data_IF_154709780097
#
_entry.id   IF_154709780097
#
_cell.length_a   1.000
_cell.length_b   1.000
_cell.length_c   1.000
_cell.angle_alpha   90.00
_cell.angle_beta   90.00
_cell.angle_gamma   90.00
#
_symmetry.space_group_name_H-M   'P 1'
#
loop_
_entity.id
_entity.type
_entity.pdbx_description
1 polymer ?
#
# COMPACT_ATOMS: atom_id res chain seq x y z
N UNK A 1 29.00 -35.39 7.13
CA UNK A 1 28.14 -34.47 6.21
C UNK A 1 28.12 -33.33 7.13
N UNK A 2 27.75 -32.36 6.28
CA UNK A 2 27.78 -30.67 6.74
C UNK A 2 26.83 -30.49 6.57
N UNK A 3 25.83 -29.59 7.96
CA UNK A 3 24.71 -29.98 7.75
C UNK A 3 24.99 -27.92 6.96
N UNK A 4 24.63 -27.80 5.85
CA UNK A 4 24.31 -26.66 5.36
C UNK A 4 23.08 -26.15 5.90
N UNK A 5 23.02 -25.37 6.72
CA UNK A 5 22.14 -23.62 7.77
C UNK A 5 21.34 -23.22 6.21
N UNK A 6 20.46 -23.69 5.58
CA UNK A 6 20.11 -22.87 4.63
C UNK A 6 19.60 -21.85 5.37
N UNK A 7 20.08 -20.53 4.85
CA UNK A 7 20.26 -19.18 5.61
C UNK A 7 19.46 -18.81 4.59
N UNK A 8 18.28 -18.68 4.63
CA UNK A 8 17.17 -18.09 3.93
C UNK A 8 17.47 -16.12 3.49
N UNK A 9 18.25 -15.98 2.72
CA UNK A 9 18.41 -14.35 2.25
C UNK A 9 17.25 -13.90 2.11
N UNK A 10 16.44 -13.07 3.24
CA UNK A 10 15.17 -12.46 3.11
C UNK A 10 15.74 -10.89 3.07
N UNK A 11 15.18 -10.32 2.15
CA UNK A 11 15.52 -8.82 2.46
C UNK A 11 14.65 -8.17 3.18
N UNK A 12 15.53 -7.26 4.00
CA UNK A 12 15.37 -6.84 5.02
C UNK A 12 14.08 -5.47 4.65
N UNK A 13 13.34 -5.82 5.54
CA UNK A 13 11.99 -4.67 5.26
C UNK A 13 12.64 -2.89 5.48
N UNK A 14 12.16 -2.10 4.80
CA UNK A 14 12.72 -0.98 5.56
C UNK A 14 12.64 -0.24 6.68
N UNK A 15 11.53 -0.95 7.67
CA UNK A 15 11.21 -0.50 9.03
C UNK A 15 11.03 -1.49 10.06
N UNK A 16 10.54 -1.69 11.27
CA UNK A 16 10.27 -3.52 11.92
C UNK A 16 8.73 -3.87 11.58
N UNK A 17 9.12 -4.87 11.09
CA UNK A 17 7.87 -5.47 10.60
C UNK A 17 6.74 -5.94 11.79
N UNK A 18 5.52 -5.96 11.33
CA UNK A 18 4.82 -6.15 12.30
C UNK A 18 4.06 -7.88 12.06
N UNK A 19 3.79 -8.44 12.49
CA UNK A 19 2.94 -10.26 12.35
C UNK A 19 1.80 -10.19 12.27
N UNK A 20 0.82 -10.55 10.93
CA UNK A 20 -0.37 -10.87 11.12
C UNK A 20 -0.97 -11.91 10.45
N UNK A 21 -2.08 -12.15 10.65
CA UNK A 21 -2.58 -13.20 10.24
C UNK A 21 -4.07 -13.24 9.62
N UNK A 22 -4.84 -12.36 9.27
CA UNK A 22 -6.59 -12.17 9.02
C UNK A 22 -6.51 -11.25 7.81
N UNK A 23 -5.33 -11.05 6.81
CA UNK A 23 -5.18 -10.71 5.73
C UNK A 23 -5.11 -8.73 6.16
N UNK A 24 -5.87 -8.45 6.90
CA UNK A 24 -5.97 -7.29 7.30
C UNK A 24 -4.55 -6.63 7.44
N UNK A 25 -3.73 -5.89 6.90
CA UNK A 25 -2.94 -5.24 7.81
C UNK A 25 -2.30 -3.98 7.95
N UNK A 26 -2.93 -3.31 7.32
CA UNK A 26 -3.19 -1.93 8.08
C UNK A 26 -5.23 -1.35 7.62
N UNK A 27 -5.39 -0.63 8.98
CA UNK A 27 -6.81 0.05 9.52
C UNK A 27 -6.54 1.26 9.66
N UNK A 28 -6.99 2.43 9.07
CA UNK A 28 -6.79 3.81 9.40
C UNK A 28 -8.00 4.51 9.59
N UNK A 29 -8.52 4.95 10.42
CA UNK A 29 -9.82 5.76 10.50
C UNK A 29 -9.71 6.97 10.77
N UNK A 30 -9.89 8.22 10.38
CA UNK A 30 -9.91 9.46 10.74
C UNK A 30 -8.88 9.49 11.35
N UNK A 31 -7.27 9.67 11.21
CA UNK A 31 -6.45 10.44 11.92
C UNK A 31 -6.57 11.74 12.13
N UNK A 32 -5.99 11.88 13.46
CA UNK A 32 -5.70 13.37 13.82
C UNK A 32 -5.01 14.57 13.64
N UNK A 33 -3.63 13.43 12.43
CA UNK A 33 -2.87 14.60 11.99
C UNK A 33 -2.76 14.39 10.54
N UNK A 34 -1.98 15.82 10.20
CA UNK A 34 -1.87 15.16 8.45
C UNK A 34 -0.17 15.28 8.88
N UNK A 35 0.51 14.14 8.29
CA UNK A 35 1.69 14.01 8.56
C UNK A 35 2.38 14.70 7.15
N UNK A 36 1.98 15.26 5.96
CA UNK A 36 2.45 15.28 4.59
C UNK A 36 3.74 16.58 4.87
N UNK A 37 4.65 16.89 4.39
CA UNK A 37 4.91 15.64 3.03
C UNK A 37 5.66 14.35 3.52
N UNK A 38 6.17 14.31 4.84
CA UNK A 38 6.79 13.23 5.88
C UNK A 38 5.83 11.63 5.55
N UNK A 39 6.27 10.56 5.10
CA UNK A 39 5.68 9.24 5.01
C UNK A 39 6.14 8.52 6.23
N UNK A 40 4.75 7.88 6.47
CA UNK A 40 5.39 6.95 7.32
C UNK A 40 5.27 5.31 7.06
N UNK A 41 6.60 4.51 7.54
CA UNK A 41 6.75 3.80 6.78
C UNK A 41 5.95 2.17 7.75
N UNK A 42 5.06 1.58 7.03
CA UNK A 42 4.42 0.43 7.17
C UNK A 42 5.38 -0.86 7.04
N UNK A 43 5.54 -2.04 7.76
CA UNK A 43 6.41 -3.29 7.32
C UNK A 43 4.79 -4.38 8.04
N UNK A 44 5.36 -5.36 7.10
CA UNK A 44 4.68 -6.59 7.34
C UNK A 44 5.14 -8.44 6.98
N UNK A 45 5.10 -9.39 7.90
CA UNK A 45 5.48 -10.61 7.47
C UNK A 45 3.90 -11.31 8.10
N UNK A 46 3.73 -11.91 6.68
CA UNK A 46 2.43 -12.74 6.63
C UNK A 46 2.72 -13.78 5.81
N UNK A 47 1.89 -14.43 5.94
CA UNK A 47 2.07 -16.36 5.58
C UNK A 47 1.22 -16.45 4.59
N UNK A 48 1.73 -17.11 3.65
CA UNK A 48 0.66 -16.95 2.37
C UNK A 48 -0.15 -18.21 2.98
N UNK A 49 -1.61 -18.70 2.22
CA UNK A 49 -2.46 -19.83 2.97
C UNK A 49 -3.19 -20.11 1.74
N UNK A 50 -2.67 -19.24 0.38
CA UNK A 50 -3.49 -19.71 -0.98
C UNK A 50 -2.07 -19.93 -1.62
N UNK A 51 -2.14 -20.09 -3.28
CA UNK A 51 -1.03 -19.99 -4.78
C UNK A 51 -1.56 -18.68 -5.36
N UNK A 52 -2.16 -17.86 -4.45
CA UNK A 52 -2.11 -16.47 -4.80
C UNK A 52 -3.05 -15.71 -4.08
N UNK A 53 -2.33 -14.50 -3.82
CA UNK A 53 -3.05 -12.90 -3.27
C UNK A 53 -3.07 -11.98 -4.13
N UNK A 54 -3.97 -11.05 -3.25
CA UNK A 54 -4.45 -9.89 -3.50
C UNK A 54 -3.74 -8.52 -2.67
N UNK A 55 -3.10 -8.12 -3.02
CA UNK A 55 -2.61 -6.39 -1.89
C UNK A 55 -3.43 -5.61 -2.74
N UNK A 56 -4.51 -5.00 -1.90
CA UNK A 56 -5.06 -4.25 -1.85
C UNK A 56 -5.77 -2.49 -0.68
N UNK A 57 -5.29 -1.50 -1.82
CA UNK A 57 -5.04 0.01 -1.06
C UNK A 57 -6.55 0.11 -1.23
N UNK A 58 -7.42 0.14 -0.20
CA UNK A 58 -8.43 0.93 0.00
C UNK A 58 -8.23 2.60 0.70
N UNK A 59 -8.72 3.39 -0.17
CA UNK A 59 -8.48 4.86 0.07
C UNK A 59 -9.28 5.56 0.60
N UNK A 60 -10.25 6.47 1.32
CA UNK A 60 -10.80 7.68 1.28
C UNK A 60 -10.23 8.94 2.05
N UNK A 61 -10.78 9.94 1.52
CA UNK A 61 -10.39 11.26 2.15
C UNK A 61 -11.18 12.27 1.94
N UNK A 62 -11.99 12.54 2.74
CA UNK A 62 -12.79 13.78 2.67
C UNK A 62 -12.32 15.36 3.10
N UNK A 63 -11.61 16.27 2.54
CA UNK A 63 -11.50 16.46 1.21
C UNK A 63 -9.94 16.26 0.59
N UNK A 64 -9.20 15.32 2.16
CA UNK A 64 -7.96 15.54 1.29
C UNK A 64 -7.50 14.81 0.78
N UNK A 65 -6.22 13.43 0.63
CA UNK A 65 -6.23 12.75 -0.02
C UNK A 65 -4.84 12.03 0.82
N UNK A 66 -4.81 10.42 0.56
CA UNK A 66 -3.62 9.48 0.30
C UNK A 66 -2.82 9.97 -0.27
N UNK A 67 -1.42 9.50 -0.16
CA UNK A 67 -0.04 9.71 -0.74
C UNK A 67 0.41 8.37 -0.75
N UNK A 68 0.95 7.35 -1.51
CA UNK A 68 0.99 5.80 -1.35
C UNK A 68 2.31 5.62 -2.17
N UNK A 69 3.25 5.63 -1.61
CA UNK A 69 4.63 4.96 -2.58
C UNK A 69 5.74 3.87 -1.91
N UNK A 70 6.60 3.77 -3.22
CA UNK A 70 7.67 2.49 -2.33
C UNK A 70 7.15 0.60 -2.34
N UNK A 71 5.37 0.59 -2.50
CA UNK A 71 5.09 -0.64 -2.06
C UNK A 71 6.17 -1.70 -2.90
N UNK A 72 5.99 -2.89 -1.46
CA UNK A 72 6.86 -3.75 -2.01
C UNK A 72 6.20 -5.50 -1.02
N UNK A 73 6.38 -6.39 -1.89
CA UNK A 73 6.07 -7.77 -1.20
C UNK A 73 6.84 -8.57 -1.54
N UNK A 74 8.08 -9.06 -0.46
CA UNK A 74 9.67 -10.21 -1.05
C UNK A 74 9.02 -11.49 -0.13
N UNK A 75 9.11 -12.57 -1.73
CA UNK A 75 9.25 -13.91 -0.94
C UNK A 75 10.84 -14.19 -0.96
N UNK A 76 11.79 -14.89 0.35
CA UNK A 76 12.97 -14.09 0.17
C UNK A 76 13.53 -13.16 -0.59
N UNK A 77 14.63 -13.24 -1.78
CA UNK A 77 14.87 -12.20 -2.61
C UNK A 77 14.18 -11.90 -3.71
N UNK A 78 12.81 -12.19 -3.98
CA UNK A 78 11.96 -12.01 -5.08
C UNK A 78 10.83 -11.33 -4.95
N UNK A 79 11.21 -10.05 -5.23
CA UNK A 79 9.84 -8.90 -5.10
C UNK A 79 8.76 -9.45 -5.78
N UNK A 80 7.76 -9.88 -5.78
CA UNK A 80 6.08 -10.04 -5.96
C UNK A 80 5.23 -8.48 -6.55
N UNK A 81 5.76 -7.43 -6.51
CA UNK A 81 4.85 -6.26 -6.69
C UNK A 81 5.86 -5.88 -7.72
N UNK A 82 5.33 -5.30 -9.37
CA UNK A 82 5.75 -4.59 -10.18
C UNK A 82 5.08 -3.51 -9.86
N UNK A 83 6.13 -2.66 -10.27
CA UNK A 83 5.85 -1.24 -10.74
C UNK A 83 5.29 -0.04 -9.06
N UNK A 84 5.99 -0.47 -8.11
CA UNK A 84 5.43 -0.56 -6.67
C UNK A 84 6.10 0.98 -6.12
N UNK A 85 7.21 1.57 -6.94
CA UNK A 85 6.98 2.92 -6.58
C UNK A 85 6.67 3.47 -7.60
N UNK A 86 5.99 3.52 -8.53
CA UNK A 86 4.82 4.38 -9.45
C UNK A 86 6.03 4.90 -10.65
N UNK A 87 7.16 4.81 -10.37
CA UNK A 87 8.28 5.42 -11.11
C UNK A 87 8.08 5.24 -12.97
N UNK A 88 7.53 4.30 -13.44
CA UNK A 88 6.67 3.80 -15.06
C UNK A 88 5.58 5.51 -15.16
N UNK A 89 5.57 6.12 -14.33
CA UNK A 89 4.78 7.69 -14.37
C UNK A 89 3.18 7.10 -14.88
N UNK A 90 2.77 5.95 -14.27
CA UNK A 90 1.46 4.81 -14.66
C UNK A 90 0.86 4.06 -14.25
N UNK A 91 -0.32 3.24 -13.89
CA UNK A 91 -0.94 2.80 -13.12
C UNK A 91 -0.07 1.11 -13.79
N UNK A 92 0.74 0.89 -14.23
CA UNK A 92 1.51 0.10 -15.08
C UNK A 92 1.37 -1.37 -13.80
N UNK A 93 0.50 -2.43 -14.35
CA UNK A 93 0.68 -3.88 -13.03
C UNK A 93 -0.13 -3.37 -11.96
N UNK A 94 -0.86 -2.10 -12.15
CA UNK A 94 -2.04 -1.76 -10.50
C UNK A 94 -3.13 -2.14 -11.71
N UNK A 95 -4.11 -3.09 -11.38
CA UNK A 95 -5.84 -2.85 -10.89
C UNK A 95 -6.12 -1.93 -10.04
N UNK A 96 -7.44 -0.61 -11.02
CA UNK A 96 -7.33 0.69 -10.06
C UNK A 96 -8.90 0.25 -10.19
N UNK A 97 -9.36 0.80 -9.13
CA UNK A 97 -11.81 0.88 -9.43
C UNK A 97 -11.51 1.66 -8.48
N UNK A 98 -12.56 2.94 -8.83
CA UNK A 98 -12.91 4.07 -8.31
C UNK A 98 -14.58 4.41 -7.92
N UNK A 99 -15.45 4.65 -7.19
CA UNK A 99 -16.49 5.24 -7.23
C UNK A 99 -16.57 6.52 -6.50
N UNK A 100 -15.75 7.17 -6.73
CA UNK A 100 -15.68 8.97 -6.50
C UNK A 100 -15.98 9.48 -7.58
N UNK A 101 -17.28 10.81 -7.55
CA UNK A 101 -17.71 11.33 -8.48
C UNK A 101 -16.78 12.33 -9.04
N UNK A 102 -15.49 12.89 -8.82
CA UNK A 102 -15.04 14.32 -8.87
C UNK A 102 -13.72 13.81 -8.71
N UNK A 103 -12.98 13.34 -7.84
CA UNK A 103 -11.55 12.62 -8.41
C UNK A 103 -11.05 11.38 -7.40
N UNK A 104 -10.70 11.17 -9.09
CA UNK A 104 -10.21 9.59 -8.61
C UNK A 104 -8.44 9.36 -8.54
N UNK A 105 -8.10 8.58 -7.92
CA UNK A 105 -6.46 8.31 -7.39
C UNK A 105 -6.18 7.76 -9.31
N UNK A 106 -4.25 8.58 -8.85
CA UNK A 106 -4.03 8.81 -10.51
C UNK A 106 -2.15 8.92 -9.79
N UNK A 107 -1.44 8.57 -10.67
CA UNK A 107 -0.31 8.83 -10.54
C UNK A 107 0.44 10.50 -11.01
N UNK A 108 0.77 10.60 -9.43
CA UNK A 108 1.74 12.49 -10.15
C UNK A 108 3.10 12.15 -9.94
N UNK A 109 3.76 13.26 -10.47
CA UNK A 109 4.96 13.82 -10.06
C UNK A 109 5.34 14.67 -9.62
N UNK A 110 6.43 14.56 -8.64
CA UNK A 110 6.93 15.55 -8.04
C UNK A 110 7.95 14.82 -6.69
N UNK A 111 9.37 14.80 -7.09
CA UNK A 111 10.27 14.77 -6.70
C UNK A 111 10.19 15.02 -5.31
N UNK A 112 9.59 16.09 -5.22
CA UNK A 112 9.92 16.81 -3.45
C UNK A 112 8.35 16.37 -2.88
N UNK A 113 7.72 15.27 -3.40
CA UNK A 113 6.25 15.17 -3.25
C UNK A 113 6.43 12.94 -3.04
N UNK A 114 6.69 13.11 -3.92
CA UNK A 114 7.64 11.15 -3.72
C UNK A 114 8.20 10.84 -3.05
N UNK A 115 7.90 9.77 -2.26
CA UNK A 115 8.81 8.79 -1.24
C UNK A 115 10.45 8.80 -1.48
N UNK A 116 10.55 8.55 -2.98
CA UNK A 116 11.80 8.08 -3.56
C UNK A 116 11.08 8.86 -5.12
N UNK A 117 11.92 8.54 -5.74
CA UNK A 117 12.11 8.77 -7.12
C UNK A 117 11.45 10.07 -7.36
N UNK A 118 10.45 9.98 -8.57
CA UNK A 118 10.05 10.95 -8.87
C UNK A 118 8.10 11.02 -9.25
N UNK A 119 8.13 9.92 -8.64
CA UNK A 119 6.02 9.28 -9.03
C UNK A 119 5.76 8.62 -7.70
N UNK A 120 4.56 9.02 -7.52
CA UNK A 120 3.72 8.50 -6.67
C UNK A 120 2.38 8.17 -6.64
N UNK A 121 1.34 7.23 -6.14
CA UNK A 121 -0.06 7.73 -6.44
C UNK A 121 -0.74 8.46 -5.18
N UNK A 122 -1.23 8.82 -6.14
CA UNK A 122 -2.32 10.19 -5.08
C UNK A 122 -3.61 10.05 -5.06
N UNK A 123 -4.60 9.84 -3.92
CA UNK A 123 -5.85 9.16 -3.69
C UNK A 123 -6.80 10.65 -3.21
N UNK A 124 -7.07 11.72 -3.69
CA UNK A 124 -7.88 12.47 -3.24
C UNK A 124 -9.18 12.11 -3.54
N UNK A 125 -9.83 10.78 -3.85
CA UNK A 125 -11.03 10.74 -3.49
C UNK A 125 -12.01 11.18 -2.34
N UNK A 126 -12.57 12.10 -2.67
CA UNK A 126 -13.38 12.65 -1.30
C UNK A 126 -14.93 12.27 -2.44
N UNK A 127 -15.68 12.39 -1.38
CA UNK A 127 -17.35 11.86 -1.83
C UNK A 127 -17.99 13.49 -0.86
N UNK A 128 -17.66 14.76 -1.81
CA UNK A 128 -18.56 15.84 -1.95
C UNK A 128 -20.01 15.61 -1.07
N UNK A 129 -21.07 14.39 -1.61
CA UNK A 129 -22.22 14.18 -1.57
C UNK A 129 -22.46 12.88 -0.14
N UNK A 130 -21.61 13.01 0.75
CA UNK A 130 -21.29 12.48 1.70
C UNK A 130 -21.89 10.93 1.90
N UNK A 131 -21.59 10.35 1.00
CA UNK A 131 -21.88 8.33 1.01
C UNK A 131 -20.67 8.12 1.85
N UNK A 132 -21.15 7.74 2.48
CA UNK A 132 -19.82 6.95 3.57
C UNK A 132 -19.15 5.67 3.10
N UNK A 133 -19.76 5.32 2.04
CA UNK A 133 -19.30 3.64 1.08
C UNK A 133 -18.46 3.72 -0.08
N UNK A 134 -17.98 5.12 -0.38
CA UNK A 134 -17.12 5.50 -1.76
C UNK A 134 -16.03 6.16 -1.23
N UNK A 135 -15.00 5.04 -2.17
CA UNK A 135 -13.78 5.13 -2.05
C UNK A 135 -12.97 4.35 -3.24
N UNK A 136 -11.76 4.72 -3.47
CA UNK A 136 -11.00 4.35 -4.34
C UNK A 136 -10.28 2.71 -3.91
N UNK A 137 -9.88 1.72 -4.50
CA UNK A 137 -9.18 0.60 -4.54
C UNK A 137 -7.88 0.60 -5.58
N UNK A 138 -6.78 0.76 -5.25
CA UNK A 138 -5.70 0.45 -6.04
C UNK A 138 -5.27 -1.20 -5.56
N UNK A 139 -4.87 -2.07 -6.49
CA UNK A 139 -4.78 -3.63 -5.79
C UNK A 139 -3.93 -4.00 -7.29
N UNK A 140 -2.75 -5.15 -7.09
CA UNK A 140 -2.29 -5.99 -7.73
C UNK A 140 -2.50 -7.40 -6.74
N UNK A 141 -2.88 -8.42 -7.91
CA UNK A 141 -2.62 -9.84 -7.53
C UNK A 141 -1.31 -10.40 -7.94
N UNK A 142 -0.79 -11.19 -7.31
CA UNK A 142 0.63 -12.11 -7.60
C UNK A 142 0.47 -13.29 -7.02
N UNK A 143 1.43 -14.21 -7.70
CA UNK A 143 1.34 -16.07 -6.98
C UNK A 143 2.27 -15.66 -5.97
N UNK A 144 1.45 -16.94 -4.95
CA UNK A 144 2.53 -17.09 -3.63
C UNK A 144 2.84 -19.01 -3.26
N UNK A 145 3.21 -18.92 -2.78
CA UNK A 145 3.09 -20.50 -1.96
C UNK A 145 2.87 -20.57 -0.72
N UNK A 146 1.47 -21.53 -0.42
CA UNK A 146 0.86 -22.01 1.08
C UNK A 146 1.80 -22.24 1.68
N UNK A 147 2.06 -21.44 3.37
CA UNK A 147 2.97 -21.62 3.51
C UNK A 147 3.89 -20.94 3.71
N UNK A 148 4.20 -19.93 2.81
CA UNK A 148 5.33 -19.29 2.15
C UNK A 148 5.04 -17.92 3.14
N UNK A 149 6.68 -17.54 3.60
CA UNK A 149 6.86 -16.20 4.21
C UNK A 149 7.09 -15.20 3.76
N UNK A 150 6.06 -14.04 3.63
CA UNK A 150 6.46 -12.81 2.68
C UNK A 150 6.42 -11.42 3.61
N UNK A 151 7.42 -10.71 3.14
CA UNK A 151 7.49 -9.30 3.83
C UNK A 151 6.68 -8.36 2.86
N UNK A 152 6.24 -7.66 3.76
CA UNK A 152 5.32 -6.70 2.95
C UNK A 152 5.62 -5.70 3.30
N UNK A 153 5.83 -4.41 2.36
CA UNK A 153 6.01 -2.94 2.95
C UNK A 153 5.51 -1.88 2.12
N UNK A 154 5.03 -0.41 2.35
CA UNK A 154 4.81 0.75 1.53
C UNK A 154 4.93 1.84 2.41
N UNK A 155 4.89 2.99 2.01
CA UNK A 155 5.52 3.91 2.34
C UNK A 155 3.57 4.59 2.20
N UNK A 156 3.12 5.49 2.96
CA UNK A 156 2.23 5.88 3.44
C UNK A 156 1.62 7.44 4.16
N UNK A 157 1.41 8.73 3.29
CA UNK A 157 1.24 9.90 4.34
C UNK A 157 -0.64 10.19 3.74
N UNK A 158 -0.71 11.35 4.41
CA UNK A 158 -2.43 12.11 4.21
C UNK A 158 -1.99 13.65 4.09
N UNK A 159 -2.63 13.82 2.96
CA UNK A 159 -2.55 15.32 2.89
C UNK A 159 -3.90 15.86 3.11
N UNK A 160 -3.86 17.10 4.77
CA UNK A 160 -4.83 17.44 5.10
C UNK A 160 -5.33 16.51 6.41
N UNK A 161 -5.94 16.74 7.10
CA UNK A 161 -6.86 15.73 8.32
C UNK A 161 -7.62 16.21 8.47
N UNK A 162 -8.47 15.78 9.32
CA UNK A 162 -9.51 15.78 10.38
C UNK A 162 -10.58 17.14 10.30
N UNK A 163 -11.53 16.10 10.95
CA UNK A 163 -13.34 16.51 11.02
C UNK A 163 -14.28 15.99 10.05
N UNK A 164 -13.55 14.90 9.29
CA UNK A 164 -14.30 14.25 7.77
C UNK A 164 -13.86 12.67 7.93
N UNK A 165 -14.16 12.17 7.50
CA UNK A 165 -14.00 10.86 7.31
C UNK A 165 -13.28 10.41 6.13
N UNK A 166 -11.99 9.83 6.78
CA UNK A 166 -11.01 9.45 6.35
C UNK A 166 -10.14 8.03 6.46
N UNK A 167 -10.37 7.43 5.53
CA UNK A 167 -9.88 5.75 5.58
C UNK A 167 -9.17 5.15 4.63
N UNK A 168 -7.70 4.30 5.43
CA UNK A 168 -6.56 4.03 4.30
C UNK A 168 -7.07 2.56 5.25
N UNK A 169 -7.55 1.13 4.01
CA UNK A 169 -7.75 -0.33 4.85
C UNK A 169 -7.12 -0.64 3.80
N UNK A 170 -5.81 -1.42 4.33
CA UNK A 170 -4.41 -2.26 3.20
C UNK A 170 -5.28 -3.46 3.67
N UNK A 171 -5.89 -4.77 3.00
CA UNK A 171 -5.56 -5.68 2.72
C UNK A 171 -5.05 -6.48 1.74
N UNK A 172 -4.88 -8.05 2.51
CA UNK A 172 -4.09 -9.33 1.42
C UNK A 172 -4.87 -9.96 1.68
N UNK A 173 -5.88 -10.65 0.33
CA UNK A 173 -6.58 -11.82 0.49
C UNK A 173 -6.39 -12.91 -0.94
#
# INVERSE_FOLDING_TARGET
MSNFLNISFIVAPPCPPQSVSNGTLLYLMNPTSSIYPNYTCYAYTWTATASSATLSFFFRHDPGGWMLDNVSAYYGTTQKIINGGFEAGSLTGWNYTGYCSDNTGQIYSGSSYAKSGSWYYYDPCSTYSGSNSSGDTLSQTFSTIAGGTYTISFWLTNYYCCNHTEIANITLI
#
